data_IF_982158192914
#
_entry.id   IF_982158192914
#
_cell.length_a   1.000
_cell.length_b   1.000
_cell.length_c   1.000
_cell.angle_alpha   90.00
_cell.angle_beta   90.00
_cell.angle_gamma   90.00
#
_symmetry.space_group_name_H-M   'P 1'
#
loop_
_entity.id
_entity.type
_entity.pdbx_description
1 polymer ?
#
# COMPACT_ATOMS: atom_id res chain seq x y z
N UNK A 1 -31.58 -27.41 -79.38
CA UNK A 1 -32.74 -27.59 -78.55
C UNK A 1 -33.17 -29.08 -77.88
N UNK A 2 -32.66 -29.36 -76.42
CA UNK A 2 -33.12 -28.66 -75.16
C UNK A 2 -31.39 -29.74 -74.57
N UNK A 3 -31.07 -28.46 -73.36
CA UNK A 3 -31.40 -28.28 -72.31
C UNK A 3 -31.55 -28.43 -71.09
N UNK A 4 -30.39 -28.54 -70.38
CA UNK A 4 -29.83 -28.86 -68.85
C UNK A 4 -30.91 -29.24 -67.99
N UNK A 5 -30.85 -29.12 -66.94
CA UNK A 5 -30.88 -28.98 -65.38
C UNK A 5 -31.04 -30.51 -64.46
N UNK A 6 -29.86 -30.76 -63.97
CA UNK A 6 -30.31 -31.72 -62.52
C UNK A 6 -30.16 -30.61 -61.19
N UNK A 7 -30.68 -30.83 -60.75
CA UNK A 7 -30.94 -30.09 -59.33
C UNK A 7 -29.75 -30.69 -58.23
N UNK A 8 -28.91 -29.95 -57.61
CA UNK A 8 -28.14 -30.45 -56.09
C UNK A 8 -27.93 -29.44 -55.24
N UNK A 9 -29.15 -29.59 -54.35
CA UNK A 9 -29.05 -28.87 -53.54
C UNK A 9 -27.88 -28.57 -52.48
N UNK A 10 -26.51 -28.10 -52.63
CA UNK A 10 -25.64 -27.17 -51.89
C UNK A 10 -26.40 -27.06 -50.38
N UNK A 11 -26.68 -27.72 -48.92
CA UNK A 11 -26.38 -26.78 -47.98
C UNK A 11 -25.67 -26.52 -47.86
N UNK A 12 -25.38 -24.86 -47.49
CA UNK A 12 -24.12 -24.03 -46.66
C UNK A 12 -24.15 -24.42 -45.21
N UNK A 13 -23.14 -25.06 -45.22
CA UNK A 13 -22.47 -24.74 -43.27
C UNK A 13 -22.30 -23.23 -42.80
N UNK A 14 -22.95 -22.47 -42.46
CA UNK A 14 -22.76 -21.08 -42.19
C UNK A 14 -21.81 -21.84 -40.65
N UNK A 15 -20.71 -21.58 -40.72
CA UNK A 15 -19.32 -21.82 -40.04
C UNK A 15 -19.63 -20.33 -39.30
N UNK A 16 -20.57 -20.30 -38.10
CA UNK A 16 -20.26 -19.28 -36.87
C UNK A 16 -18.84 -19.23 -36.49
N UNK A 17 -18.05 -18.17 -36.69
CA UNK A 17 -16.56 -18.47 -36.20
C UNK A 17 -17.13 -17.90 -34.84
N UNK A 18 -16.42 -18.10 -33.57
CA UNK A 18 -16.50 -18.15 -32.28
C UNK A 18 -15.08 -17.12 -32.38
N UNK A 19 -15.02 -16.20 -32.04
CA UNK A 19 -14.20 -15.28 -31.93
C UNK A 19 -14.12 -14.61 -30.24
N UNK A 20 -13.26 -15.67 -29.47
CA UNK A 20 -12.75 -15.95 -28.72
C UNK A 20 -11.89 -14.67 -28.21
N UNK A 21 -12.87 -13.79 -27.66
CA UNK A 21 -12.37 -12.80 -26.93
C UNK A 21 -11.46 -13.15 -25.98
N UNK A 22 -9.63 -13.57 -26.07
CA UNK A 22 -9.26 -13.38 -25.08
C UNK A 22 -8.96 -12.07 -24.68
N UNK A 23 -9.43 -12.09 -23.49
CA UNK A 23 -9.23 -10.58 -22.56
C UNK A 23 -7.59 -10.82 -22.15
N UNK A 24 -7.00 -10.00 -22.66
CA UNK A 24 -5.58 -10.21 -22.38
C UNK A 24 -5.32 -9.98 -21.03
N UNK A 25 -5.47 -11.33 -20.30
CA UNK A 25 -4.75 -11.12 -18.81
C UNK A 25 -3.19 -10.24 -19.00
N UNK A 26 -3.42 -8.81 -18.79
CA UNK A 26 -2.37 -8.27 -19.33
C UNK A 26 -1.41 -8.07 -17.46
N UNK A 27 -0.62 -8.80 -17.84
CA UNK A 27 0.60 -8.79 -16.96
C UNK A 27 1.13 -7.97 -16.71
N UNK A 28 1.50 -7.43 -15.45
CA UNK A 28 2.32 -6.12 -14.98
C UNK A 28 3.44 -5.95 -15.92
N UNK A 29 4.72 -4.79 -15.80
CA UNK A 29 5.68 -4.89 -16.36
C UNK A 29 6.66 -5.60 -15.17
N UNK A 30 7.19 -6.77 -15.30
CA UNK A 30 8.57 -7.32 -14.56
C UNK A 30 9.00 -6.42 -13.77
N UNK A 31 9.09 -5.07 -13.82
CA UNK A 31 10.20 -4.61 -13.32
C UNK A 31 9.68 -3.12 -12.50
N UNK A 32 8.07 -2.99 -12.96
CA UNK A 32 7.59 -2.30 -11.87
C UNK A 32 7.20 -2.63 -10.38
N UNK A 33 7.58 -1.51 -9.16
CA UNK A 33 7.64 -1.95 -8.20
C UNK A 33 6.76 -1.44 -7.37
N UNK A 34 5.22 -1.38 -8.18
CA UNK A 34 3.92 -0.79 -7.65
C UNK A 34 3.12 -0.38 -9.20
N UNK A 35 2.26 -1.68 -9.45
CA UNK A 35 1.83 -2.00 -10.71
C UNK A 35 0.16 -1.30 -10.73
N UNK A 36 -0.14 -0.52 -11.69
CA UNK A 36 -1.69 0.27 -11.57
C UNK A 36 -2.78 -0.36 -12.09
N UNK A 37 -2.38 -1.29 -13.14
CA UNK A 37 -3.07 -1.54 -13.97
C UNK A 37 -4.30 -2.28 -13.62
N UNK A 38 -5.54 -2.07 -14.12
CA UNK A 38 -6.95 -2.39 -14.36
C UNK A 38 -6.98 -4.37 -13.97
N UNK A 39 -7.70 -4.03 -12.97
CA UNK A 39 -7.98 -5.97 -12.45
C UNK A 39 -6.68 -7.23 -11.88
N UNK A 40 -5.86 -6.23 -11.36
CA UNK A 40 -4.97 -6.54 -10.86
C UNK A 40 -5.20 -6.75 -9.42
N UNK A 41 -5.28 -7.96 -8.90
CA UNK A 41 -5.51 -8.12 -6.82
C UNK A 41 -4.48 -8.66 -6.21
N UNK A 42 -4.15 -8.32 -5.01
CA UNK A 42 -3.61 -8.55 -4.03
C UNK A 42 -4.69 -9.43 -3.11
N UNK A 43 -4.58 -10.68 -2.46
CA UNK A 43 -4.51 -11.32 -1.33
C UNK A 43 -3.66 -11.70 -0.03
N UNK A 44 -4.04 -10.94 1.20
CA UNK A 44 -3.03 -11.36 1.68
C UNK A 44 -3.45 -12.21 3.04
N UNK A 45 -2.74 -12.79 4.14
CA UNK A 45 -3.12 -12.91 5.23
C UNK A 45 -3.12 -11.70 6.41
N UNK A 46 -3.61 -11.27 7.01
CA UNK A 46 -3.35 -10.52 8.30
C UNK A 46 -3.30 -10.83 9.56
N UNK A 47 -2.03 -10.83 10.45
CA UNK A 47 -1.67 -11.18 11.28
C UNK A 47 -1.56 -10.34 12.76
N UNK A 48 -2.64 -9.99 13.87
CA UNK A 48 -2.18 -9.19 14.53
C UNK A 48 -1.89 -10.11 15.91
N UNK A 49 -1.17 -9.60 16.61
CA UNK A 49 -0.76 -10.40 18.01
C UNK A 49 -0.45 -9.11 18.59
N UNK A 50 -1.50 -8.98 19.76
CA UNK A 50 -1.78 -8.12 20.86
C UNK A 50 -1.41 -8.37 22.19
N UNK A 51 -0.46 -7.59 22.69
CA UNK A 51 0.21 -7.93 24.07
C UNK A 51 -0.95 -8.54 25.24
N UNK A 52 -0.76 -9.12 26.04
CA UNK A 52 -1.36 -9.18 27.48
C UNK A 52 -2.85 -9.19 27.48
N UNK A 53 -3.45 -10.04 26.94
CA UNK A 53 -4.87 -10.82 27.12
C UNK A 53 -3.97 -11.98 28.07
N UNK A 54 -4.10 -12.30 29.05
CA UNK A 54 -4.07 -13.32 29.97
C UNK A 54 -5.07 -14.44 29.67
N UNK A 55 -5.16 -15.36 29.27
CA UNK A 55 -5.55 -16.73 28.57
C UNK A 55 -5.19 -16.60 26.76
N UNK A 56 -4.18 -16.90 26.64
CA UNK A 56 -3.68 -17.02 25.62
C UNK A 56 -3.51 -15.40 24.38
N UNK A 57 -2.43 -15.73 24.04
CA UNK A 57 -2.09 -14.64 22.73
C UNK A 57 -2.56 -15.02 21.41
N UNK A 58 -3.71 -14.49 21.76
CA UNK A 58 -4.58 -14.81 20.53
C UNK A 58 -4.31 -14.10 19.31
N UNK A 59 -3.54 -14.43 18.71
CA UNK A 59 -2.79 -14.26 17.05
C UNK A 59 -4.31 -13.91 16.91
N UNK A 60 -4.89 -13.04 15.74
CA UNK A 60 -6.20 -13.38 14.99
C UNK A 60 -5.50 -13.14 13.37
N UNK A 61 -6.18 -13.57 13.18
CA UNK A 61 -5.56 -13.97 11.52
C UNK A 61 -6.80 -13.94 10.70
N UNK A 62 -6.97 -12.96 9.53
CA UNK A 62 -7.86 -12.38 8.73
C UNK A 62 -7.41 -12.21 7.17
N UNK A 63 -8.10 -12.70 6.50
CA UNK A 63 -8.17 -12.07 5.03
C UNK A 63 -8.05 -10.67 4.38
N UNK A 64 -7.30 -10.21 3.71
CA UNK A 64 -7.65 -8.85 3.51
C UNK A 64 -7.11 -8.80 1.66
N UNK A 65 -7.77 -8.23 0.98
CA UNK A 65 -7.33 -7.72 -0.50
C UNK A 65 -7.26 -6.17 -0.89
N UNK A 66 -6.77 -6.00 -1.63
CA UNK A 66 -6.23 -5.17 -2.70
C UNK A 66 -7.09 -5.33 -4.04
N UNK A 67 -7.81 -4.24 -4.86
CA UNK A 67 -7.94 -4.29 -5.92
C UNK A 67 -7.72 -3.55 -6.56
N UNK A 68 -6.98 -3.42 -8.36
CA UNK A 68 -6.50 -1.84 -8.87
C UNK A 68 -8.01 -1.78 -9.85
N UNK A 69 -9.13 -1.18 -9.66
CA UNK A 69 -9.96 -0.43 -9.98
C UNK A 69 -9.74 0.13 -11.76
N UNK A 70 -8.44 0.53 -11.82
CA UNK A 70 -7.82 1.62 -12.57
C UNK A 70 -8.06 2.57 -12.61
N UNK A 71 -7.57 3.37 -14.09
CA UNK A 71 -7.62 4.82 -14.07
C UNK A 71 -8.96 5.32 -14.20
N UNK A 72 -8.93 7.04 -13.34
CA UNK A 72 -10.08 7.54 -13.32
C UNK A 72 -9.60 9.01 -13.54
N UNK A 73 -10.52 9.34 -14.22
CA UNK A 73 -10.35 11.34 -14.62
C UNK A 73 -11.01 11.89 -12.94
N UNK A 74 -10.18 13.02 -12.76
CA UNK A 74 -10.46 13.71 -11.50
C UNK A 74 -10.68 15.03 -12.32
N UNK A 75 -11.09 15.92 -11.30
CA UNK A 75 -11.15 17.31 -11.71
C UNK A 75 -10.38 18.38 -10.98
N UNK A 76 -10.59 19.51 -10.88
CA UNK A 76 -9.45 20.57 -10.10
C UNK A 76 -8.20 19.99 -10.33
N UNK A 77 -6.93 20.38 -8.87
CA UNK A 77 -5.91 20.45 -9.30
C UNK A 77 -5.43 19.04 -9.73
N UNK A 78 -6.10 17.67 -10.04
CA UNK A 78 -6.01 16.33 -10.69
C UNK A 78 -6.32 16.11 -12.16
N UNK A 79 -7.00 17.59 -12.44
CA UNK A 79 -7.44 17.13 -13.95
C UNK A 79 -6.90 16.74 -15.10
N UNK A 80 -5.76 16.75 -15.20
CA UNK A 80 -4.63 16.51 -15.83
C UNK A 80 -3.37 15.20 -15.55
N UNK A 81 -3.55 14.70 -14.32
CA UNK A 81 -3.19 13.79 -14.08
C UNK A 81 -3.55 12.42 -14.01
N UNK A 82 -3.09 11.12 -14.57
CA UNK A 82 -2.67 9.90 -14.44
C UNK A 82 -3.05 9.14 -13.16
N UNK A 83 -4.07 9.37 -12.70
CA UNK A 83 -4.69 8.76 -10.98
C UNK A 83 -5.32 7.74 -11.12
N UNK A 84 -4.88 6.39 -11.28
CA UNK A 84 -5.56 4.80 -10.31
C UNK A 84 -6.56 5.26 -8.94
N UNK A 85 -7.22 3.66 -9.18
CA UNK A 85 -7.93 3.89 -7.63
C UNK A 85 -7.72 1.95 -7.61
N UNK A 86 -7.16 2.15 -6.17
CA UNK A 86 -7.10 1.18 -5.62
C UNK A 86 -8.16 0.94 -4.26
N UNK A 87 -9.10 -0.19 -4.31
CA UNK A 87 -9.97 -0.54 -3.24
C UNK A 87 -9.56 -1.45 -2.69
N UNK A 88 -9.50 -1.36 -1.13
CA UNK A 88 -9.43 -2.84 -0.33
C UNK A 88 -10.65 -3.02 0.28
N UNK A 89 -10.73 -4.87 0.61
CA UNK A 89 -11.57 -5.26 0.69
C UNK A 89 -12.42 -4.84 2.17
N UNK A 90 -12.26 -3.98 3.17
CA UNK A 90 -13.02 -2.74 3.72
C UNK A 90 -13.97 -1.92 3.24
N UNK A 91 -13.98 -1.47 1.49
CA UNK A 91 -14.11 -0.90 0.78
C UNK A 91 -14.03 0.49 0.47
N UNK A 92 -12.70 0.34 1.26
CA UNK A 92 -11.93 2.05 1.51
C UNK A 92 -10.99 2.07 -0.29
N UNK A 93 -11.60 2.85 -0.38
CA UNK A 93 -10.28 3.62 -2.14
C UNK A 93 -9.64 4.50 -2.30
N UNK A 94 -8.34 4.60 -2.33
CA UNK A 94 -7.14 5.12 -2.24
C UNK A 94 -6.96 5.23 -3.59
N UNK A 95 -7.03 6.97 -3.88
CA UNK A 95 -6.45 7.53 -5.60
C UNK A 95 -4.70 7.47 -5.00
N UNK A 96 -4.58 7.04 -6.50
CA UNK A 96 -2.72 6.84 -6.51
C UNK A 96 -2.36 7.41 -7.75
N UNK A 97 -1.49 8.60 -7.52
CA UNK A 97 -0.84 9.09 -8.36
C UNK A 97 0.46 8.43 -8.60
N UNK A 98 0.86 8.68 -9.87
CA UNK A 98 2.38 7.47 -10.39
C UNK A 98 3.23 8.84 -11.30
N UNK A 99 4.28 9.20 -11.35
CA UNK A 99 4.42 10.05 -12.26
C UNK A 99 6.54 10.21 -12.26
N UNK A 100 6.62 10.97 -12.47
CA UNK A 100 8.17 10.94 -12.50
C UNK A 100 9.07 11.12 -11.46
N UNK A 101 7.99 11.82 -10.42
CA UNK A 101 8.80 11.99 -8.98
C UNK A 101 8.55 10.58 -7.74
N UNK A 102 7.52 10.11 -7.80
CA UNK A 102 7.62 8.62 -7.62
C UNK A 102 6.27 8.28 -7.85
N UNK A 103 5.37 7.44 -6.60
CA UNK A 103 4.54 7.27 -6.36
C UNK A 103 3.77 7.51 -5.55
N UNK A 104 2.41 8.10 -4.98
CA UNK A 104 1.58 8.95 -4.00
C UNK A 104 0.05 8.37 -3.93
N UNK A 105 -0.05 8.51 -2.89
CA UNK A 105 -1.59 8.72 -2.32
C UNK A 105 -1.54 9.81 -2.06
N UNK A 106 -3.07 10.13 -3.10
CA UNK A 106 -3.65 11.45 -3.24
C UNK A 106 -4.86 12.09 -2.13
N UNK A 107 -5.71 10.56 -1.78
CA UNK A 107 -6.77 10.88 -1.51
C UNK A 107 -7.18 9.51 -1.22
N UNK A 108 -8.28 9.69 -0.17
CA UNK A 108 -9.13 8.49 0.08
C UNK A 108 -10.65 8.50 0.10
N UNK A 109 -11.09 7.54 0.02
CA UNK A 109 -12.90 7.49 -0.13
C UNK A 109 -12.99 6.45 0.53
N UNK A 110 -14.03 6.41 2.17
CA UNK A 110 -14.37 5.23 2.34
C UNK A 110 -16.10 4.73 2.23
N UNK A 111 -16.53 3.92 2.22
CA UNK A 111 -17.34 3.80 2.02
C UNK A 111 -18.85 4.67 2.49
N UNK A 112 -18.78 5.21 3.40
CA UNK A 112 -19.88 5.82 3.56
C UNK A 112 -19.59 7.36 3.37
N UNK A 113 -18.51 7.64 2.50
CA UNK A 113 -17.96 8.78 1.66
C UNK A 113 -18.80 8.67 0.48
N UNK A 114 -19.13 9.79 -0.29
CA UNK A 114 -20.10 10.35 -2.05
C UNK A 114 -18.69 10.73 -2.84
N UNK A 115 -17.95 11.44 -1.81
CA UNK A 115 -16.57 11.90 -2.85
C UNK A 115 -15.53 11.54 -2.29
N UNK A 116 -13.91 11.51 -3.13
CA UNK A 116 -12.99 11.96 -2.21
C UNK A 116 -12.69 12.93 -1.36
N UNK A 117 -11.83 12.33 -0.03
CA UNK A 117 -11.11 13.29 0.29
C UNK A 117 -9.62 13.42 -0.06
N UNK A 118 -9.05 14.17 -0.68
CA UNK A 118 -7.85 14.06 -0.87
C UNK A 118 -7.08 14.33 0.51
N UNK A 119 -5.79 13.85 0.75
CA UNK A 119 -5.17 14.41 1.43
C UNK A 119 -4.51 15.99 1.55
N UNK A 120 -4.14 16.66 2.89
CA UNK A 120 -4.03 17.71 2.79
C UNK A 120 -2.38 18.18 1.84
N UNK A 121 -1.50 17.09 1.77
CA UNK A 121 -0.16 16.74 0.99
C UNK A 121 0.09 15.00 0.58
N UNK A 122 0.42 15.29 -0.36
CA UNK A 122 0.53 13.58 -1.54
C UNK A 122 1.60 13.13 -0.43
N UNK A 123 0.95 11.56 -0.16
CA UNK A 123 1.60 10.98 0.89
C UNK A 123 2.65 10.05 -0.09
N UNK A 124 3.79 10.07 0.39
CA UNK A 124 4.48 9.07 -0.80
C UNK A 124 4.78 7.67 -0.05
N UNK A 125 4.28 6.77 -1.31
CA UNK A 125 4.40 5.30 -0.99
C UNK A 125 5.43 4.59 -1.46
N UNK A 126 5.91 5.37 -2.80
CA UNK A 126 7.65 4.96 -2.97
C UNK A 126 7.53 5.97 -3.76
N UNK A 127 9.60 6.39 -3.09
CA UNK A 127 10.26 7.70 -4.01
C UNK A 127 10.82 6.98 -5.21
N UNK A 128 10.74 7.99 -6.31
CA UNK A 128 11.07 8.21 -7.58
C UNK A 128 12.89 7.29 -7.29
N UNK A 129 13.85 7.72 -6.80
CA UNK A 129 14.51 7.28 -5.96
C UNK A 129 14.98 5.97 -5.63
N UNK A 130 14.25 5.12 -5.32
CA UNK A 130 14.01 3.82 -4.67
C UNK A 130 14.17 2.97 -6.50
N UNK A 131 13.31 3.40 -6.97
CA UNK A 131 12.50 2.81 -8.10
C UNK A 131 13.95 2.49 -9.23
N UNK A 132 14.50 4.03 -8.98
CA UNK A 132 15.54 3.89 -10.20
C UNK A 132 17.33 3.25 -9.46
N UNK A 133 17.05 3.31 -7.74
CA UNK A 133 18.39 2.40 -7.27
C UNK A 133 18.00 1.04 -7.66
N UNK A 134 17.11 0.77 -7.66
CA UNK A 134 16.49 -1.06 -7.74
C UNK A 134 16.96 -1.86 -9.47
N UNK A 135 16.39 -0.31 -10.11
CA UNK A 135 16.80 -0.55 -11.53
C UNK A 135 17.96 -1.13 -12.15
N UNK A 136 19.21 0.04 -11.41
CA UNK A 136 20.34 0.01 -11.84
C UNK A 136 21.28 -0.55 -10.67
N UNK A 137 20.86 -0.87 -9.71
CA UNK A 137 21.56 -1.77 -8.48
C UNK A 137 22.38 -0.68 -8.25
N UNK A 138 22.68 0.22 -7.92
CA UNK A 138 23.22 1.25 -7.41
C UNK A 138 22.83 1.37 -6.02
N UNK A 139 24.36 1.53 -5.29
CA UNK A 139 24.41 2.02 -4.05
C UNK A 139 23.34 2.97 -3.36
N UNK A 140 22.77 2.54 -1.94
CA UNK A 140 22.09 3.57 -1.41
C UNK A 140 22.94 4.61 -0.43
N UNK A 141 23.26 5.58 -1.30
CA UNK A 141 24.30 6.60 -0.84
C UNK A 141 23.41 7.81 -0.68
N UNK A 142 22.48 7.49 0.60
CA UNK A 142 21.85 8.71 1.27
C UNK A 142 22.81 9.96 0.83
N UNK A 143 22.33 10.87 -0.04
CA UNK A 143 22.92 12.26 0.17
C UNK A 143 21.99 12.93 0.61
N UNK A 144 22.75 13.56 1.91
CA UNK A 144 21.95 14.39 2.74
C UNK A 144 20.98 15.22 2.51
N UNK A 145 19.95 15.64 3.09
CA UNK A 145 19.22 16.42 3.52
C UNK A 145 19.47 17.49 3.09
N UNK A 146 19.45 19.18 2.15
CA UNK A 146 19.42 19.75 2.25
C UNK A 146 18.70 20.61 3.16
N UNK A 147 19.31 21.15 4.30
CA UNK A 147 18.98 21.80 4.97
C UNK A 147 18.26 23.36 4.25
N UNK A 148 17.34 23.07 4.40
CA UNK A 148 16.31 24.66 4.06
C UNK A 148 15.83 24.96 5.24
N UNK A 149 16.17 26.31 5.42
CA UNK A 149 16.63 27.33 6.87
C UNK A 149 15.29 27.75 7.11
N UNK A 150 15.81 28.52 8.56
CA UNK A 150 14.59 28.97 9.21
C UNK A 150 13.99 29.52 8.03
N UNK A 151 12.64 29.66 9.44
CA UNK A 151 11.50 30.28 9.14
C UNK A 151 10.46 30.75 7.77
N UNK A 152 9.44 30.10 8.16
CA UNK A 152 8.11 30.43 7.17
C UNK A 152 8.11 30.56 5.51
N UNK A 153 8.89 29.14 5.15
CA UNK A 153 7.98 28.61 3.96
C UNK A 153 7.90 27.42 4.16
N UNK A 154 6.42 26.95 3.46
CA UNK A 154 5.94 25.26 3.51
C UNK A 154 7.28 24.26 4.25
N UNK A 155 6.76 23.18 4.41
CA UNK A 155 6.57 21.50 4.36
C UNK A 155 7.01 21.30 2.82
N UNK A 156 7.45 22.12 1.97
CA UNK A 156 7.47 21.11 1.07
C UNK A 156 8.67 20.36 0.43
N UNK A 157 9.26 19.46 1.28
CA UNK A 157 10.43 19.11 0.80
C UNK A 157 9.86 18.05 -0.06
N UNK A 158 10.53 18.42 -1.36
CA UNK A 158 10.16 17.51 -2.79
C UNK A 158 10.77 16.29 -2.53
N UNK A 159 10.10 15.14 -2.25
CA UNK A 159 10.25 13.60 -2.22
C UNK A 159 11.15 13.26 -2.68
N UNK A 160 12.41 13.59 -3.01
CA UNK A 160 13.09 12.89 -4.30
C UNK A 160 14.53 11.89 -3.30
N UNK A 161 14.87 12.36 -2.44
CA UNK A 161 15.68 11.21 -1.35
C UNK A 161 15.08 10.47 -1.02
N UNK A 162 15.52 9.32 -0.56
CA UNK A 162 15.89 8.05 0.06
C UNK A 162 15.03 8.09 1.38
N UNK A 163 14.46 9.66 1.36
CA UNK A 163 14.12 9.72 3.19
C UNK A 163 12.78 10.41 2.66
N UNK A 164 11.85 10.19 3.75
CA UNK A 164 10.85 11.04 3.66
C UNK A 164 9.80 11.04 4.84
N UNK A 165 9.02 11.89 5.06
CA UNK A 165 7.60 12.00 6.27
C UNK A 165 6.19 11.69 5.92
N UNK A 166 5.86 10.99 6.34
CA UNK A 166 3.85 10.53 6.65
C UNK A 166 3.91 10.72 8.21
N UNK A 167 2.21 11.33 8.36
CA UNK A 167 1.56 11.34 9.08
C UNK A 167 0.79 10.19 9.09
N UNK A 168 0.47 9.47 10.12
CA UNK A 168 -0.37 8.15 10.76
C UNK A 168 -0.86 8.39 11.79
N UNK A 169 -1.06 6.93 12.16
CA UNK A 169 -2.00 6.47 13.20
C UNK A 169 -1.62 5.36 14.20
N UNK A 170 -1.77 4.95 14.95
CA UNK A 170 -1.70 3.84 15.31
C UNK A 170 -2.82 2.89 15.19
N UNK A 171 -2.63 1.57 14.77
CA UNK A 171 -3.10 0.57 14.21
C UNK A 171 -3.60 -0.51 15.52
N UNK A 172 -2.79 -0.68 16.29
CA UNK A 172 -2.85 -1.70 17.50
C UNK A 172 -3.06 -0.99 18.94
N UNK A 173 -2.61 -0.09 19.24
CA UNK A 173 -2.30 0.81 20.20
C UNK A 173 -3.89 1.45 20.71
N UNK A 174 -4.05 0.85 22.41
CA UNK A 174 -5.69 0.73 22.58
C UNK A 174 -5.91 0.92 24.13
N UNK A 175 -6.41 1.80 24.57
CA UNK A 175 -6.97 1.84 25.98
C UNK A 175 -7.38 0.33 26.68
N UNK A 176 -7.08 0.13 27.37
CA UNK A 176 -7.72 -1.36 28.08
C UNK A 176 -9.44 -1.17 28.76
N UNK A 177 -9.90 0.10 29.22
CA UNK A 177 -10.58 0.01 30.06
C UNK A 177 -11.27 1.28 30.77
N UNK A 178 -10.99 2.43 30.40
CA UNK A 178 -11.32 3.94 30.73
C UNK A 178 -11.75 4.59 29.12
N UNK A 179 -13.44 4.89 29.76
CA UNK A 179 -13.53 6.16 28.79
C UNK A 179 -13.13 7.57 29.17
N UNK A 180 -12.32 7.66 30.67
CA UNK A 180 -11.52 9.27 30.87
C UNK A 180 -10.52 9.48 30.38
N UNK A 181 -9.81 7.88 30.02
CA UNK A 181 -8.55 8.25 29.25
C UNK A 181 -8.37 8.44 28.10
N UNK A 182 -7.67 9.85 27.30
CA UNK A 182 -7.54 9.80 25.65
C UNK A 182 -7.09 8.23 24.90
N UNK A 183 -7.83 7.83 23.99
CA UNK A 183 -7.69 7.12 23.04
C UNK A 183 -6.02 7.12 22.16
N UNK A 184 -4.76 6.40 22.23
CA UNK A 184 -4.10 6.43 21.72
C UNK A 184 -4.35 6.30 20.09
N UNK A 185 -5.37 5.41 20.07
CA UNK A 185 -5.60 5.03 18.36
C UNK A 185 -5.64 6.35 17.61
N UNK A 186 -6.61 7.41 18.50
CA UNK A 186 -6.59 8.99 17.44
C UNK A 186 -5.94 9.57 17.18
N UNK A 187 -4.46 9.39 18.12
CA UNK A 187 -3.38 10.47 18.06
C UNK A 187 -2.53 9.92 16.31
N UNK A 188 -2.10 11.40 15.83
CA UNK A 188 -1.46 11.80 14.79
C UNK A 188 -0.17 11.52 15.31
N UNK A 189 1.16 11.10 14.39
CA UNK A 189 2.64 11.21 14.89
C UNK A 189 3.16 10.87 13.20
N UNK A 190 3.99 11.32 13.16
CA UNK A 190 5.01 11.65 11.65
C UNK A 190 5.97 9.91 11.67
N UNK A 191 5.76 9.29 10.89
CA UNK A 191 7.09 8.24 10.36
C UNK A 191 8.42 8.89 9.54
N UNK A 192 9.55 8.89 10.25
CA UNK A 192 10.66 8.94 9.16
C UNK A 192 10.68 7.66 8.32
N UNK A 193 10.60 7.79 6.92
CA UNK A 193 10.73 6.43 6.45
C UNK A 193 12.64 6.64 5.49
N UNK A 194 12.90 5.32 5.50
CA UNK A 194 13.95 5.68 4.78
C UNK A 194 14.18 4.09 4.14
N UNK A 195 14.26 4.54 2.94
CA UNK A 195 14.80 3.46 1.82
C UNK A 195 15.97 2.29 2.75
N UNK A 196 15.87 1.01 2.64
CA UNK A 196 16.79 -0.06 3.51
C UNK A 196 17.35 -0.91 2.60
N UNK A 197 16.98 -1.09 1.67
CA UNK A 197 17.34 -2.26 0.59
C UNK A 197 16.60 -1.82 -1.05
N UNK A 198 17.54 -1.81 -1.53
CA UNK A 198 16.78 -2.39 -2.76
C UNK A 198 16.74 -3.79 -3.87
N UNK A 199 17.58 -4.92 -2.59
CA UNK A 199 17.90 -6.16 -3.17
C UNK A 199 17.47 -7.15 -2.45
N UNK A 200 16.38 -7.07 -1.82
CA UNK A 200 15.72 -7.71 -0.32
C UNK A 200 15.19 -9.13 -1.25
N UNK A 201 15.48 -10.11 -0.38
CA UNK A 201 14.67 -11.22 -0.40
C UNK A 201 13.57 -11.23 0.26
N UNK A 202 12.50 -11.65 0.09
CA UNK A 202 11.34 -12.17 0.99
C UNK A 202 10.98 -13.42 0.75
N UNK A 203 10.54 -13.79 1.81
CA UNK A 203 9.65 -15.29 1.59
C UNK A 203 8.01 -14.98 2.78
N UNK A 204 7.49 -15.43 1.48
CA UNK A 204 5.73 -15.04 2.36
C UNK A 204 5.08 -16.14 1.48
N UNK A 205 3.86 -16.42 2.32
CA UNK A 205 2.77 -17.98 2.03
C UNK A 205 3.12 -17.47 0.47
N UNK A 206 2.81 -16.72 -0.81
CA UNK A 206 2.82 -16.37 -2.22
C UNK A 206 3.99 -16.98 -2.87
N UNK A 207 4.99 -16.86 -2.20
CA UNK A 207 6.49 -17.36 -2.22
C UNK A 207 7.70 -16.60 -1.97
N UNK A 208 8.83 -17.04 -2.77
CA UNK A 208 9.87 -16.33 -2.69
C UNK A 208 10.17 -15.12 -3.69
N UNK A 209 10.23 -13.39 -3.03
CA UNK A 209 10.29 -12.78 -4.44
C UNK A 209 11.93 -11.82 -3.95
N UNK A 210 12.80 -11.74 -4.65
CA UNK A 210 13.58 -11.21 -5.23
C UNK A 210 13.94 -9.72 -5.38
N UNK A 211 15.27 -8.94 -5.23
CA UNK A 211 15.19 -8.00 -5.38
C UNK A 211 13.84 -6.83 -5.53
N UNK A 212 13.68 -7.06 -3.84
CA UNK A 212 12.38 -6.26 -3.20
C UNK A 212 12.84 -5.14 -2.79
N UNK A 213 12.71 -3.97 -2.82
CA UNK A 213 12.48 -2.26 -2.21
C UNK A 213 12.18 -2.58 -0.62
N UNK A 214 12.56 -2.21 0.23
CA UNK A 214 12.54 -2.98 1.58
C UNK A 214 12.74 -1.61 1.85
N UNK A 215 11.50 -0.71 2.29
CA UNK A 215 11.31 0.41 3.41
C UNK A 215 10.93 0.73 4.76
N UNK A 216 11.58 1.19 5.63
CA UNK A 216 11.48 1.25 6.69
C UNK A 216 11.07 2.94 7.60
N UNK A 217 10.00 2.81 7.99
CA UNK A 217 9.40 4.33 8.69
C UNK A 217 9.67 4.13 10.42
N UNK A 218 10.13 5.13 11.04
CA UNK A 218 10.14 5.01 12.74
C UNK A 218 9.94 6.25 12.98
N UNK A 219 8.75 6.15 13.96
CA UNK A 219 8.13 7.54 14.87
C UNK A 219 7.74 7.11 16.25
N UNK A 220 7.82 7.94 16.83
CA UNK A 220 7.50 7.63 18.42
C UNK A 220 6.29 8.69 18.92
N UNK A 221 5.26 8.32 19.82
CA UNK A 221 4.39 8.35 19.88
C UNK A 221 4.66 8.83 22.00
N UNK A 222 4.31 10.02 22.45
CA UNK A 222 4.47 9.72 24.01
C UNK A 222 3.08 10.73 24.35
N UNK A 223 2.55 9.61 25.32
CA UNK A 223 1.22 10.00 26.47
C UNK A 223 1.82 9.52 27.21
N UNK A 224 0.06 10.01 28.10
CA UNK A 224 0.38 10.10 29.81
C UNK A 224 -0.06 8.47 30.36
N UNK A 225 0.52 7.82 30.54
CA UNK A 225 -0.08 6.65 31.12
C UNK A 225 -0.34 6.38 32.74
N UNK A 226 -0.15 7.04 33.36
CA UNK A 226 -0.72 7.19 34.73
C UNK A 226 0.13 7.90 35.84
N UNK A 227 0.08 8.29 37.30
CA UNK A 227 0.46 9.10 38.07
C UNK A 227 2.20 8.54 38.35
N UNK A 228 1.96 7.07 38.73
CA UNK A 228 2.97 6.47 39.16
C UNK A 228 3.74 5.93 38.15
N UNK A 229 3.58 5.52 36.36
CA UNK A 229 4.50 5.36 35.61
C UNK A 229 4.92 7.03 34.76
N UNK A 230 4.08 7.69 34.71
CA UNK A 230 3.72 9.12 34.06
C UNK A 230 3.86 9.09 32.61
N UNK A 231 4.44 9.92 31.68
CA UNK A 231 4.67 9.98 30.04
C UNK A 231 5.78 8.85 29.80
N UNK A 232 4.77 7.94 29.08
CA UNK A 232 5.42 6.80 28.12
C UNK A 232 5.70 6.98 26.68
N UNK A 233 6.99 7.10 26.18
CA UNK A 233 7.13 7.10 24.77
C UNK A 233 7.05 5.54 23.95
N UNK A 234 6.40 5.25 23.11
CA UNK A 234 6.42 4.30 22.35
C UNK A 234 6.98 4.68 21.01
N UNK A 235 8.19 3.88 20.56
CA UNK A 235 8.84 3.77 19.20
C UNK A 235 7.67 2.77 18.27
N UNK A 236 7.69 3.06 17.31
CA UNK A 236 6.67 2.35 16.26
C UNK A 236 7.37 2.31 15.08
N UNK A 237 7.82 0.77 14.46
CA UNK A 237 8.26 0.97 13.44
C UNK A 237 7.27 0.24 12.32
N UNK A 238 7.39 0.50 10.59
CA UNK A 238 6.62 0.20 9.74
C UNK A 238 7.74 -0.49 9.08
N UNK A 239 8.12 -1.34 8.56
CA UNK A 239 8.66 -1.75 7.37
C UNK A 239 7.73 -2.62 6.29
N UNK A 240 8.06 -2.19 5.07
CA UNK A 240 7.07 -2.79 4.07
C UNK A 240 8.45 -3.23 3.23
N UNK A 241 8.32 -4.25 2.22
CA UNK A 241 8.60 -4.92 1.10
C UNK A 241 7.89 -4.53 -0.39
N UNK A 242 8.57 -4.35 -1.48
CA UNK A 242 7.89 -4.24 -2.84
C UNK A 242 8.64 -5.07 -3.99
N UNK A 243 8.04 -6.06 -4.37
CA UNK A 243 8.74 -7.07 -5.15
C UNK A 243 8.49 -6.39 -6.78
N UNK A 244 9.37 -6.84 -7.42
CA UNK A 244 8.94 -6.07 -9.46
C UNK A 244 8.18 -7.05 -9.76
N UNK A 245 7.13 -6.18 -10.68
CA UNK A 245 6.24 -7.08 -11.28
C UNK A 245 4.75 -7.23 -10.19
N UNK A 246 5.18 -6.71 -8.82
CA UNK A 246 3.82 -7.59 -8.00
C UNK A 246 3.77 -6.19 -6.86
N UNK A 247 4.56 -5.69 -6.63
CA UNK A 247 3.95 -4.58 -5.49
C UNK A 247 4.09 -5.26 -4.13
N UNK A 248 3.19 -4.62 -2.99
CA UNK A 248 3.67 -4.87 -1.59
C UNK A 248 3.49 -6.21 -1.51
N UNK A 249 4.32 -6.74 -1.43
CA UNK A 249 4.46 -8.29 -0.71
C UNK A 249 4.53 -8.76 0.73
N UNK A 250 4.74 -7.91 1.41
CA UNK A 250 5.19 -8.20 2.94
C UNK A 250 4.86 -6.57 3.26
N UNK A 251 4.15 -6.03 5.20
CA UNK A 251 4.20 -5.23 5.38
C UNK A 251 4.51 -5.57 7.14
N UNK A 252 5.33 -5.33 7.81
CA UNK A 252 5.47 -5.40 9.69
C UNK A 252 5.41 -3.92 9.96
N UNK A 253 3.95 -3.70 11.16
CA UNK A 253 4.13 -2.96 11.98
C UNK A 253 3.83 -3.09 13.44
N UNK A 254 4.79 -2.51 14.11
CA UNK A 254 5.44 -2.88 15.72
C UNK A 254 5.03 -2.21 16.54
N UNK A 255 3.78 -2.28 17.26
CA UNK A 255 3.62 -0.71 17.91
C UNK A 255 3.16 -1.31 19.57
N UNK A 256 4.71 -1.47 20.23
CA UNK A 256 5.37 -2.41 21.14
C UNK A 256 4.46 -1.96 22.35
N UNK A 257 3.33 -2.00 22.91
CA UNK A 257 3.33 -1.32 24.40
C UNK A 257 2.42 -2.39 25.18
N UNK A 258 2.93 -2.61 26.74
CA UNK A 258 2.29 -3.47 27.91
C UNK A 258 2.24 -2.88 29.01
N UNK A 259 1.20 -2.13 29.33
CA UNK A 259 0.65 -0.85 30.69
C UNK A 259 -0.31 -1.77 31.28
N UNK A 260 -0.53 -1.66 32.25
CA UNK A 260 -2.28 -1.93 32.65
C UNK A 260 -3.21 -1.44 31.87
N UNK A 261 -3.59 -0.16 31.86
CA UNK A 261 -4.35 0.88 31.35
C UNK A 261 -4.21 0.78 29.62
N UNK A 262 -3.00 0.07 28.95
CA UNK A 262 -2.14 0.66 27.38
C UNK A 262 -2.18 -0.57 26.73
N UNK A 263 -2.13 -0.87 25.84
CA UNK A 263 -1.50 -2.11 25.03
C UNK A 263 -1.61 -2.15 23.52
N UNK A 264 -0.10 -2.23 22.97
CA UNK A 264 -0.35 -2.36 21.47
C UNK A 264 -0.15 -3.40 21.33
N UNK A 265 0.71 -3.98 20.22
CA UNK A 265 0.70 -5.39 19.61
C UNK A 265 1.96 -5.20 18.32
N UNK A 266 1.74 -5.90 17.45
CA UNK A 266 2.40 -6.23 16.13
C UNK A 266 1.40 -6.79 14.79
N UNK A 267 1.34 -6.38 14.14
CA UNK A 267 0.50 -6.44 12.84
C UNK A 267 1.64 -6.91 11.55
N UNK A 268 1.46 -7.62 10.61
CA UNK A 268 1.67 -8.32 9.79
C UNK A 268 0.75 -8.38 8.54
N UNK A 269 1.32 -7.75 7.08
CA UNK A 269 0.50 -8.56 6.24
C UNK A 269 1.25 -9.35 5.19
N UNK A 270 1.05 -10.44 4.97
CA UNK A 270 1.88 -11.60 4.20
C UNK A 270 1.25 -11.65 2.87
N UNK A 271 1.22 -11.41 1.29
CA UNK A 271 0.95 -12.00 0.33
C UNK A 271 1.03 -13.11 0.06
N UNK A 272 -0.71 -13.95 0.08
CA UNK A 272 -1.02 -15.45 0.06
C UNK A 272 -1.37 -15.83 -1.61
N UNK A 273 -1.10 -15.04 -1.75
CA UNK A 273 -1.62 -14.82 -3.78
C UNK A 273 -1.57 -13.42 -4.32
N UNK A 274 -1.18 -13.29 -5.34
CA UNK A 274 -1.50 -12.04 -6.53
C UNK A 274 -1.80 -12.69 -8.00
N UNK A 275 -3.30 -11.81 -8.11
CA UNK A 275 -4.03 -12.17 -9.12
C UNK A 275 -3.32 -11.31 -10.97
N UNK A 276 -3.81 -11.37 -11.39
CA UNK A 276 -3.19 -10.28 -13.15
C UNK A 276 -4.29 -10.62 -13.91
#
# INVERSE_FOLDING_TARGET
MNGYLFYLLKAGLIVLGISALQACQQSPDSKDYFPLEKGLKWHYRVSEQRVGREWRDQEQEYPFSIENLGEIALGGEYADQDVSVRRTSDDTEYYILKNDDGVYRIGKRTQVELKPRFDPEMRTIIPIAAIQAAATGASLTSTAIEELGSENEAFAVKNRGLHWYLETQPYLLHATSSHSLPDPKERRFNLAFDVISTAAEVRVPAGTFKNCIQIQGKGAISFYADPRIGYQEVIITQTEWYAPGVGLVKLIREEPLHLEMYKGGRIYFELTRFEG
#
